data_IF_278780239897
#
_entry.id   IF_278780239897
#
_cell.length_a   1.000
_cell.length_b   1.000
_cell.length_c   1.000
_cell.angle_alpha   90.00
_cell.angle_beta   90.00
_cell.angle_gamma   90.00
#
_symmetry.space_group_name_H-M   'P 1'
#
loop_
_entity.id
_entity.type
_entity.pdbx_description
1 polymer ?
#
# COMPACT_ATOMS: atom_id res chain seq x y z
N UNK A 1 0.21 -15.42 4.66
CA UNK A 1 -0.88 -15.37 5.16
C UNK A 1 -0.86 -13.88 5.96
N UNK A 2 0.28 -13.78 6.46
CA UNK A 2 0.46 -12.04 6.97
C UNK A 2 0.53 -11.35 5.77
N UNK A 3 1.00 -11.62 4.53
CA UNK A 3 1.19 -10.93 3.51
C UNK A 3 -0.60 -10.61 2.58
N UNK A 4 -1.43 -11.67 2.64
CA UNK A 4 -2.74 -11.18 2.51
C UNK A 4 -3.45 -10.42 3.15
N UNK A 5 -3.15 -10.85 4.64
CA UNK A 5 -3.96 -9.48 5.67
C UNK A 5 -3.40 -8.60 5.76
N UNK A 6 -2.58 -8.05 5.00
CA UNK A 6 -1.79 -6.83 4.44
C UNK A 6 -2.79 -6.22 3.54
N UNK A 7 -2.87 -6.81 2.45
CA UNK A 7 -3.73 -6.42 1.27
C UNK A 7 -5.18 -6.81 1.52
N UNK A 8 -5.86 -7.37 2.12
CA UNK A 8 -7.26 -6.99 2.81
C UNK A 8 -7.00 -6.10 3.92
N UNK A 9 -6.45 -5.80 4.49
CA UNK A 9 -6.04 -4.52 4.96
C UNK A 9 -6.42 -3.03 4.03
N UNK A 10 -4.84 -3.58 2.79
CA UNK A 10 -5.25 -2.12 2.04
C UNK A 10 -6.05 -1.84 1.51
N UNK A 11 -6.81 -3.23 1.18
CA UNK A 11 -8.46 -2.51 0.46
C UNK A 11 -9.57 -1.62 1.48
N UNK A 12 -9.65 -1.73 2.70
CA UNK A 12 -10.18 -1.06 3.94
C UNK A 12 -9.69 0.09 4.10
N UNK A 13 -8.88 -0.33 3.76
CA UNK A 13 -7.75 1.52 3.90
C UNK A 13 -8.06 2.70 2.73
N UNK A 14 -7.78 1.84 1.28
CA UNK A 14 -8.02 2.78 0.23
C UNK A 14 -9.97 2.99 0.48
N UNK A 15 -10.57 2.00 0.88
CA UNK A 15 -12.02 2.26 0.83
C UNK A 15 -12.50 3.55 1.87
N UNK A 16 -11.91 3.48 2.82
CA UNK A 16 -11.75 4.61 4.19
C UNK A 16 -11.24 5.98 3.56
N UNK A 17 -9.64 5.71 2.57
CA UNK A 17 -9.12 6.87 2.64
C UNK A 17 -9.93 7.60 1.72
N UNK A 18 -10.65 7.71 0.21
CA UNK A 18 -11.59 7.55 -0.66
C UNK A 18 -12.59 8.53 0.38
N UNK A 19 -13.12 8.13 1.31
CA UNK A 19 -14.37 9.27 1.92
C UNK A 19 -13.52 10.30 2.57
N UNK A 20 -12.11 10.15 2.67
CA UNK A 20 -11.96 11.23 3.50
C UNK A 20 -10.85 12.48 2.39
N UNK A 21 -10.61 11.99 1.35
CA UNK A 21 -9.89 12.34 -0.12
C UNK A 21 -10.49 13.58 -0.44
N UNK A 22 -10.22 15.09 -0.68
CA UNK A 22 -10.83 16.19 -0.95
C UNK A 22 -10.62 16.34 -2.12
N UNK A 23 -8.83 16.55 -2.66
CA UNK A 23 -8.22 16.66 -4.03
C UNK A 23 -9.08 15.87 -5.13
N UNK A 24 -9.44 16.09 -5.91
CA UNK A 24 -9.96 15.04 -7.20
C UNK A 24 -8.89 14.14 -7.64
N UNK A 25 -7.82 14.93 -7.78
CA UNK A 25 -6.53 13.61 -8.40
C UNK A 25 -6.20 12.68 -7.58
N UNK A 26 -5.75 13.11 -6.08
CA UNK A 26 -5.56 12.10 -5.39
C UNK A 26 -6.85 11.21 -5.19
N UNK A 27 -8.12 11.69 -5.29
CA UNK A 27 -9.33 10.52 -5.26
C UNK A 27 -8.97 9.81 -6.51
N UNK A 28 -8.43 10.24 -7.39
CA UNK A 28 -8.63 9.34 -8.61
C UNK A 28 -7.44 8.28 -8.39
N UNK A 29 -5.89 8.48 -8.32
CA UNK A 29 -5.41 7.91 -7.97
C UNK A 29 -5.96 7.17 -6.36
N UNK A 30 -6.43 7.14 -5.26
CA UNK A 30 -6.54 6.07 -4.54
C UNK A 30 -7.54 4.86 -5.17
N UNK A 31 -8.57 5.83 -5.93
CA UNK A 31 -9.50 4.81 -6.53
C UNK A 31 -8.92 3.35 -7.67
N UNK A 32 -7.76 4.25 -8.46
CA UNK A 32 -6.44 3.40 -9.32
C UNK A 32 -5.82 2.07 -8.10
N UNK A 33 -5.55 2.72 -7.21
CA UNK A 33 -4.58 1.94 -6.30
C UNK A 33 -5.96 0.58 -5.46
N UNK A 34 -6.87 1.37 -4.70
CA UNK A 34 -7.96 0.22 -4.81
C UNK A 34 -7.95 -0.94 -5.90
N UNK A 35 -8.07 -0.73 -6.89
CA UNK A 35 -8.65 -1.60 -7.95
C UNK A 35 -6.96 -2.61 -8.13
N UNK A 36 -6.32 -2.13 -8.26
CA UNK A 36 -4.44 -2.81 -7.81
C UNK A 36 -4.66 -3.48 -6.38
N UNK A 37 -5.22 -2.78 -5.32
CA UNK A 37 -4.91 -3.74 -4.67
C UNK A 37 -5.74 -5.07 -3.90
N UNK A 38 -6.56 -4.83 -4.80
CA UNK A 38 -7.81 -5.75 -4.87
C UNK A 38 -7.41 -6.63 -6.00
N UNK A 39 -6.38 -6.48 -6.90
CA UNK A 39 -5.94 -7.59 -7.49
C UNK A 39 -4.82 -8.32 -6.97
N UNK A 40 -3.68 -7.35 -6.19
CA UNK A 40 -2.76 -8.20 -5.15
C UNK A 40 -3.13 -8.98 -4.26
N UNK A 41 -4.92 -8.94 -4.51
CA UNK A 41 -5.43 -9.99 -3.17
C UNK A 41 -5.62 -11.50 -3.54
N UNK A 42 -6.41 -11.26 -5.38
CA UNK A 42 -6.22 -12.31 -6.31
C UNK A 42 -4.66 -12.85 -6.41
N UNK A 43 -3.75 -12.10 -6.56
CA UNK A 43 -2.31 -12.89 -7.03
C UNK A 43 -2.21 -13.54 -5.29
N UNK A 44 -1.99 -12.85 -4.24
CA UNK A 44 -1.62 -13.59 -2.89
C UNK A 44 -2.53 -14.74 -2.75
N UNK A 45 -3.75 -14.90 -3.44
CA UNK A 45 -4.71 -16.05 -2.92
C UNK A 45 -4.39 -17.42 -4.05
N UNK A 46 -3.96 -17.09 -5.09
CA UNK A 46 -3.23 -17.64 -6.07
C UNK A 46 -2.35 -18.39 -5.72
N UNK A 47 -0.87 -17.74 -5.28
CA UNK A 47 0.07 -17.89 -4.90
C UNK A 47 0.32 -18.90 -3.62
N UNK A 48 -0.87 -18.52 -2.79
CA UNK A 48 -1.07 -19.89 -1.51
C UNK A 48 -1.40 -21.11 -1.66
N UNK A 49 -2.61 -20.80 -2.83
CA UNK A 49 -2.65 -21.75 -3.36
C UNK A 49 -2.15 -22.81 -4.56
N UNK A 50 -1.25 -22.59 -5.21
CA UNK A 50 -0.22 -22.91 -5.75
C UNK A 50 1.09 -23.58 -4.75
N UNK A 51 1.34 -22.77 -3.87
CA UNK A 51 1.81 -23.50 -2.40
C UNK A 51 1.53 -24.59 -1.60
N UNK A 52 0.76 -24.74 -1.57
CA UNK A 52 -0.85 -25.61 -0.75
C UNK A 52 -0.90 -24.92 0.39
N UNK A 53 -0.62 -23.85 0.77
CA UNK A 53 -0.55 -23.01 1.99
C UNK A 53 -2.51 -23.03 2.29
N UNK A 54 -2.78 -23.27 2.87
CA UNK A 54 -4.56 -23.21 3.64
C UNK A 54 -4.84 -22.19 4.28
N UNK A 55 -5.24 -21.75 4.96
CA UNK A 55 -6.18 -20.82 5.36
C UNK A 55 -5.58 -20.68 6.79
N UNK A 56 -4.63 -19.95 7.66
CA UNK A 56 -4.49 -20.29 8.36
C UNK A 56 -4.47 -18.94 9.87
N UNK A 57 -4.52 -18.64 10.64
CA UNK A 57 -4.34 -17.29 11.41
C UNK A 57 -3.36 -17.67 12.05
N UNK A 58 -1.91 -16.54 11.94
CA UNK A 58 -0.67 -16.85 12.84
C UNK A 58 -0.57 -15.54 13.53
N UNK A 59 0.37 -15.48 14.51
CA UNK A 59 0.74 -14.09 15.20
C UNK A 59 0.80 -12.54 14.57
N UNK A 60 1.84 -13.08 13.16
CA UNK A 60 2.51 -12.18 12.20
C UNK A 60 0.68 -11.34 11.76
N UNK A 61 -0.55 -12.32 11.26
CA UNK A 61 -1.80 -12.11 10.18
C UNK A 61 -2.34 -11.09 11.37
N UNK A 62 -2.33 -11.77 12.70
CA UNK A 62 -3.07 -10.89 13.99
C UNK A 62 -2.98 -9.50 13.97
N UNK A 63 -1.49 -9.05 14.15
CA UNK A 63 -0.72 -8.14 14.32
C UNK A 63 -0.89 -7.25 13.27
N UNK A 64 -1.10 -7.65 11.99
CA UNK A 64 -1.07 -6.81 10.51
C UNK A 64 -2.76 -6.04 10.73
N UNK A 65 -3.65 -7.08 10.98
CA UNK A 65 -5.22 -7.19 10.79
C UNK A 65 -5.33 -5.78 11.90
N UNK A 66 -4.76 -5.83 13.40
CA UNK A 66 -4.76 -5.19 14.17
C UNK A 66 -4.60 -3.73 13.95
N UNK A 67 -3.81 -3.58 13.12
CA UNK A 67 -2.83 -2.12 12.74
C UNK A 67 -3.88 -1.99 11.38
N UNK A 68 -4.10 -2.80 10.47
CA UNK A 68 -5.32 -2.15 9.56
C UNK A 68 -5.99 -1.57 10.08
N UNK A 69 -6.81 -2.06 10.79
CA UNK A 69 -8.10 -1.56 11.83
C UNK A 69 -7.95 -0.39 12.42
N UNK A 70 -6.76 -0.58 13.37
CA UNK A 70 -6.56 0.63 13.74
C UNK A 70 -6.46 2.02 12.88
N UNK A 71 -5.57 2.03 11.64
CA UNK A 71 -5.64 2.85 10.55
C UNK A 71 -6.78 3.31 10.11
N UNK A 72 -7.78 2.12 9.83
CA UNK A 72 -9.24 2.69 9.49
C UNK A 72 -10.02 3.56 10.87
N UNK A 73 -9.62 3.04 11.88
CA UNK A 73 -10.23 3.55 12.95
C UNK A 73 -9.46 5.29 13.06
N UNK A 74 -8.84 5.18 12.86
CA UNK A 74 -7.88 6.58 12.66
C UNK A 74 -8.84 7.51 12.04
N UNK A 75 -8.74 7.20 10.89
CA UNK A 75 -9.64 8.12 9.51
C UNK A 75 -10.96 8.17 9.91
N UNK A 76 -11.85 6.91 10.41
CA UNK A 76 -12.82 7.44 10.95
C UNK A 76 -13.23 8.48 12.02
N UNK A 77 -12.58 8.59 13.25
CA UNK A 77 -12.34 9.61 14.48
C UNK A 77 -11.86 11.00 13.19
N UNK A 78 -10.87 10.82 12.62
CA UNK A 78 -10.89 12.58 11.83
C UNK A 78 -11.87 12.63 11.20
N UNK A 79 -12.72 12.25 10.31
CA UNK A 79 -13.88 12.43 9.90
C UNK A 79 -15.03 13.15 10.96
N UNK A 80 -14.76 12.26 12.03
CA UNK A 80 -15.62 13.04 12.98
C UNK A 80 -15.29 14.39 13.68
N UNK A 81 -13.55 15.15 13.24
CA UNK A 81 -13.36 15.86 14.06
C UNK A 81 -14.14 17.13 13.14
N UNK A 82 -14.46 17.33 12.31
CA UNK A 82 -14.91 18.06 11.05
C UNK A 82 -13.76 19.55 10.48
N UNK A 83 -12.79 19.30 10.18
CA UNK A 83 -12.12 19.48 9.91
C UNK A 83 -11.56 18.55 8.49
N UNK A 84 -12.57 19.12 7.08
CA UNK A 84 -12.02 18.13 6.13
C UNK A 84 -10.62 18.04 5.35
N UNK A 85 -9.28 19.24 6.15
CA UNK A 85 -8.11 18.94 5.44
C UNK A 85 -7.14 18.27 6.32
N UNK A 86 -7.28 18.50 7.70
CA UNK A 86 -6.73 17.66 8.43
C UNK A 86 -7.00 16.04 8.30
N UNK A 87 -8.78 15.79 7.98
CA UNK A 87 -9.37 14.36 7.96
C UNK A 87 -8.25 13.86 6.52
N UNK A 88 -7.94 14.82 5.25
CA UNK A 88 -7.36 14.30 4.00
C UNK A 88 -5.95 13.88 3.99
N UNK A 89 -5.30 14.58 5.08
CA UNK A 89 -3.73 14.29 5.87
C UNK A 89 -3.92 13.28 6.90
N UNK A 90 -4.74 12.89 7.50
CA UNK A 90 -4.68 11.44 8.16
C UNK A 90 -4.74 10.13 7.84
N UNK A 91 -5.79 10.87 5.92
CA UNK A 91 -5.87 9.33 5.28
C UNK A 91 -4.37 9.27 4.52
N UNK A 92 -4.24 10.46 4.32
CA UNK A 92 -2.44 9.94 3.35
C UNK A 92 -1.59 9.16 4.30
N UNK A 93 -1.42 10.07 5.43
CA UNK A 93 -0.59 8.82 6.56
C UNK A 93 -0.93 7.76 6.61
N UNK A 94 -2.15 7.27 6.86
CA UNK A 94 -2.66 5.89 7.02
C UNK A 94 -2.00 4.92 5.74
N UNK A 95 -2.54 6.11 4.88
CA UNK A 95 -1.65 5.11 3.73
C UNK A 95 -0.99 5.04 3.43
N UNK A 96 0.72 5.61 3.59
CA UNK A 96 2.00 5.71 3.88
C UNK A 96 2.29 5.02 4.89
N UNK A 97 1.70 4.34 6.17
CA UNK A 97 2.01 3.08 6.54
C UNK A 97 1.64 2.13 6.07
N UNK A 98 0.62 2.06 5.68
CA UNK A 98 0.02 0.54 4.98
C UNK A 98 1.17 0.47 3.88
N UNK A 99 0.88 0.90 2.67
CA UNK A 99 2.00 0.82 1.63
C UNK A 99 3.04 0.76 2.08
N UNK A 100 3.80 1.35 3.09
CA UNK A 100 5.26 0.90 3.62
C UNK A 100 5.41 -0.55 4.26
N UNK A 101 4.89 -1.17 4.53
CA UNK A 101 4.17 -2.34 5.27
C UNK A 101 4.14 -3.61 4.23
N UNK A 102 3.17 -2.53 2.88
CA UNK A 102 2.87 -3.51 1.66
C UNK A 102 4.13 -3.94 0.39
N UNK A 103 4.78 -2.90 0.74
CA UNK A 103 6.23 -2.72 0.01
C UNK A 103 7.32 -3.57 0.60
N UNK A 104 7.57 -3.55 1.48
CA UNK A 104 8.24 -4.33 2.48
C UNK A 104 8.11 -6.09 2.44
N UNK A 105 6.86 -6.18 2.37
CA UNK A 105 6.21 -7.73 2.06
C UNK A 105 6.38 -7.87 1.07
N UNK A 106 6.04 -7.50 -0.21
CA UNK A 106 6.70 -8.06 -1.35
C UNK A 106 7.78 -8.19 -1.82
N UNK A 107 8.63 -6.57 -1.28
CA UNK A 107 10.20 -7.00 -1.24
C UNK A 107 11.09 -8.26 -0.65
N UNK A 108 10.54 -8.68 0.55
CA UNK A 108 10.76 -9.74 1.05
C UNK A 108 10.67 -10.88 0.01
N UNK A 109 9.13 -10.91 -0.60
CA UNK A 109 8.98 -12.04 -1.21
C UNK A 109 9.81 -12.61 -2.44
N UNK A 110 10.34 -11.49 -2.92
CA UNK A 110 11.04 -11.21 -4.41
C UNK A 110 12.27 -11.94 -3.94
N UNK A 111 13.07 -11.53 -2.33
CA UNK A 111 14.42 -12.09 -1.99
C UNK A 111 13.93 -13.44 -1.59
N UNK A 112 12.99 -13.97 -1.19
CA UNK A 112 12.27 -15.46 -1.00
C UNK A 112 12.66 -15.78 -2.22
N UNK A 113 11.96 -15.76 -3.56
CA UNK A 113 12.15 -16.14 -4.68
C UNK A 113 13.44 -16.30 -5.25
N UNK A 114 14.37 -15.17 -4.89
CA UNK A 114 16.26 -15.89 -5.52
C UNK A 114 16.78 -16.52 -4.50
N UNK A 115 16.23 -17.08 -3.54
CA UNK A 115 16.99 -18.07 -2.93
C UNK A 115 16.10 -19.82 -2.75
N UNK A 116 14.58 -19.84 -3.35
CA UNK A 116 14.31 -20.75 -3.45
C UNK A 116 14.20 -22.15 -4.02
N UNK A 117 14.24 -22.91 -4.05
CA UNK A 117 14.36 -23.81 -5.35
C UNK A 117 12.86 -23.71 -6.09
N UNK A 118 13.04 -24.96 -6.96
CA UNK A 118 11.91 -24.76 -7.81
C UNK A 118 10.92 -26.03 -7.13
N UNK A 119 10.36 -25.97 -7.21
CA UNK A 119 9.09 -25.02 -8.35
C UNK A 119 8.60 -24.22 -7.51
N UNK A 120 8.72 -23.82 -6.30
CA UNK A 120 8.85 -22.43 -4.99
C UNK A 120 9.41 -20.99 -5.78
N UNK A 121 10.63 -21.28 -6.69
CA UNK A 121 11.22 -20.43 -6.85
C UNK A 121 10.35 -19.37 -7.62
N UNK A 122 10.05 -20.39 -8.72
CA UNK A 122 9.30 -19.51 -10.24
C UNK A 122 7.95 -18.74 -9.89
N UNK A 123 7.21 -19.45 -9.16
CA UNK A 123 6.23 -19.01 -8.06
C UNK A 123 6.02 -17.81 -7.23
N UNK A 124 6.73 -18.11 -6.77
CA UNK A 124 6.76 -16.79 -5.90
C UNK A 124 7.69 -15.29 -7.16
N UNK A 125 8.50 -15.78 -7.80
CA UNK A 125 8.92 -14.57 -9.08
C UNK A 125 7.35 -14.38 -9.91
N UNK A 126 6.68 -15.37 -10.30
CA UNK A 126 5.63 -15.05 -11.01
C UNK A 126 4.75 -14.12 -10.49
N UNK A 127 4.44 -14.17 -8.97
CA UNK A 127 3.67 -13.21 -7.86
C UNK A 127 4.52 -11.88 -8.51
N UNK A 128 5.68 -11.85 -7.82
CA UNK A 128 5.91 -10.74 -7.79
C UNK A 128 6.34 -9.71 -8.78
N UNK A 129 6.30 -10.62 -10.07
CA UNK A 129 6.35 -9.64 -11.34
C UNK A 129 5.20 -8.92 -11.82
N UNK A 130 4.09 -9.00 -10.70
CA UNK A 130 2.50 -9.14 -11.25
C UNK A 130 1.90 -7.68 -10.30
N UNK A 131 2.70 -7.30 -9.72
CA UNK A 131 2.85 -6.39 -8.44
C UNK A 131 3.67 -5.89 -7.64
N UNK A 132 5.10 -5.68 -7.95
CA UNK A 132 6.59 -4.76 -7.45
C UNK A 132 5.92 -3.58 -8.16
N UNK A 133 5.76 -3.39 -9.42
CA UNK A 133 6.36 -2.06 -10.26
C UNK A 133 4.75 -1.00 -9.70
N UNK A 134 2.89 -1.84 -9.30
CA UNK A 134 2.60 -1.44 -8.99
C UNK A 134 2.42 -0.91 -7.28
N UNK A 135 2.88 -1.55 -6.37
CA UNK A 135 3.86 -1.48 -5.15
C UNK A 135 4.71 -0.33 -5.11
N UNK A 136 5.64 -0.16 -5.83
CA UNK A 136 6.40 0.87 -5.86
C UNK A 136 5.94 2.45 -5.88
N UNK A 137 5.02 2.35 -6.65
CA UNK A 137 4.43 3.47 -7.51
C UNK A 137 3.28 4.01 -6.10
N UNK A 138 2.42 2.86 -5.72
CA UNK A 138 1.65 3.06 -4.33
C UNK A 138 2.27 4.17 -3.40
N UNK A 139 3.59 3.33 -3.03
CA UNK A 139 4.41 4.12 -1.62
C UNK A 139 4.83 5.51 -2.28
N UNK A 140 5.64 5.51 -3.54
CA UNK A 140 6.36 6.49 -3.81
C UNK A 140 5.42 8.13 -4.00
N UNK A 141 4.51 7.88 -4.99
CA UNK A 141 3.67 8.77 -4.89
C UNK A 141 2.59 8.99 -3.81
N UNK A 142 2.05 8.34 -2.77
CA UNK A 142 1.45 8.01 -1.50
C UNK A 142 2.38 9.47 -0.24
N UNK A 143 3.33 8.88 -0.25
CA UNK A 143 4.87 9.63 0.46
C UNK A 143 5.00 11.20 -0.50
N UNK A 144 4.59 11.35 -1.74
CA UNK A 144 4.71 12.69 -1.92
C UNK A 144 3.18 13.52 -1.75
N UNK A 145 2.07 12.80 -1.64
CA UNK A 145 0.69 13.80 -1.64
C UNK A 145 1.05 13.88 0.36
N UNK A 146 1.58 12.96 0.70
CA UNK A 146 1.62 12.99 1.99
C UNK A 146 2.50 14.52 2.25
N UNK A 147 3.69 14.42 2.06
CA UNK A 147 4.25 15.44 2.05
C UNK A 147 4.02 17.09 1.82
N UNK A 148 3.59 17.25 0.34
CA UNK A 148 2.50 18.30 -0.14
C UNK A 148 1.48 19.12 1.00
N UNK A 149 0.65 17.73 1.07
CA UNK A 149 -0.60 18.23 1.90
C UNK A 149 -0.02 18.90 3.36
N UNK A 150 0.98 18.10 3.66
CA UNK A 150 1.53 18.66 5.11
C UNK A 150 1.87 20.02 4.83
N UNK A 151 2.69 20.30 3.89
CA UNK A 151 3.26 21.66 3.37
C UNK A 151 2.49 22.49 2.97
N UNK A 152 1.18 22.07 2.51
CA UNK A 152 0.10 22.91 2.13
C UNK A 152 -0.39 23.85 3.81
N UNK A 153 -0.70 22.59 4.75
CA UNK A 153 -1.35 22.81 6.35
C UNK A 153 -0.68 23.78 7.05
N UNK A 154 0.71 23.68 6.75
CA UNK A 154 1.50 24.28 7.62
C UNK A 154 1.97 25.96 6.78
N UNK A 155 1.47 26.49 6.09
CA UNK A 155 0.96 27.66 5.01
C UNK A 155 2.18 27.81 4.00
N UNK A 156 2.61 26.77 3.79
CA UNK A 156 3.71 26.78 2.76
C UNK A 156 3.63 26.81 1.60
N UNK A 157 4.22 26.79 0.36
CA UNK A 157 3.85 26.39 -1.13
C UNK A 157 4.48 25.28 -0.97
N UNK A 158 2.74 24.16 -1.38
CA UNK A 158 2.47 22.84 -2.13
C UNK A 158 3.14 22.89 -3.73
N UNK A 159 3.47 21.28 -3.83
CA UNK A 159 2.69 21.43 -5.36
C UNK A 159 2.29 19.84 -5.48
N UNK A 160 0.97 20.42 -5.81
CA UNK A 160 -0.12 19.49 -5.98
C UNK A 160 -0.71 19.57 -7.59
N UNK A 161 -0.50 17.98 -8.32
CA UNK A 161 -0.27 17.09 -7.84
C UNK A 161 1.26 16.94 -7.56
N UNK A 162 1.99 15.78 -6.32
CA UNK A 162 3.63 16.06 -6.17
C UNK A 162 4.48 15.50 -7.48
N UNK A 163 5.41 16.32 -7.59
CA UNK A 163 6.16 15.49 -8.52
C UNK A 163 6.61 14.16 -8.63
N UNK A 164 6.54 13.47 -7.55
CA UNK A 164 6.74 11.67 -7.55
C UNK A 164 5.57 11.24 -8.77
N UNK A 165 4.33 12.13 -9.36
CA UNK A 165 3.30 11.20 -9.98
C UNK A 165 4.36 11.38 -11.56
N UNK A 166 5.31 12.16 -12.07
CA UNK A 166 5.88 12.38 -12.95
C UNK A 166 6.99 11.36 -13.13
N UNK A 167 7.41 10.60 -12.19
CA UNK A 167 8.98 10.16 -11.78
C UNK A 167 8.99 8.30 -12.52
N UNK A 168 9.23 7.79 -13.45
CA UNK A 168 9.29 6.57 -13.32
C UNK A 168 10.14 6.13 -11.96
N UNK A 169 9.34 5.08 -11.33
CA UNK A 169 9.62 4.61 -10.07
C UNK A 169 10.33 3.47 -10.25
N UNK A 170 10.52 2.73 -11.73
CA UNK A 170 11.31 1.45 -11.84
C UNK A 170 12.93 1.55 -11.69
N UNK A 171 13.27 2.91 -11.15
CA UNK A 171 14.93 2.81 -11.02
C UNK A 171 15.38 3.17 -9.30
N UNK A 172 14.15 3.07 -8.18
CA UNK A 172 14.47 2.94 -6.90
C UNK A 172 14.93 1.46 -6.43
N UNK A 173 14.05 0.90 -6.37
CA UNK A 173 14.02 -0.76 -6.09
C UNK A 173 15.47 -1.71 -6.32
N UNK A 174 15.52 -1.34 -7.84
CA UNK A 174 17.05 -2.31 -8.41
C UNK A 174 18.08 -1.49 -8.05
N UNK A 175 18.46 -0.24 -7.27
CA UNK A 175 19.12 0.50 -7.44
C UNK A 175 19.35 0.24 -5.38
N UNK A 176 19.09 0.00 -5.15
CA UNK A 176 18.93 -1.19 -3.54
C UNK A 176 19.98 -2.24 -3.25
N UNK A 177 20.20 -2.85 -4.27
CA UNK A 177 20.94 -4.12 -4.40
C UNK A 177 22.32 -4.44 -4.89
N UNK A 178 23.00 -2.94 -4.64
CA UNK A 178 24.14 -3.04 -4.92
C UNK A 178 25.15 -3.21 -3.68
#
# INVERSE_FOLDING_TARGET
>A
QQMLETELGGVKIYQTALECARDPKLREEWTKYLRQTQKHVEVMEELLAKLGVGPAETPGSLVVRFIGQSLVNAMNRAKGGGDPAATEIVACECVVFAETKDHQNWSLLSKCAEEAEEPIASALAEACAQVEEEEDEHLYHSKGWCRELWIQMLGMTAVLPPPEEKKDVKSEIRGGRA
#
